data_IF_135885182669
#
_entry.id   IF_135885182669
#
_cell.length_a   1.000
_cell.length_b   1.000
_cell.length_c   1.000
_cell.angle_alpha   90.00
_cell.angle_beta   90.00
_cell.angle_gamma   90.00
#
_symmetry.space_group_name_H-M   'P 1'
#
loop_
_entity.id
_entity.type
_entity.pdbx_description
1 polymer ?
#
# COMPACT_ATOMS: atom_id res chain seq x y z
N UNK A 1 -18.64 5.77 -13.48
CA UNK A 1 -17.47 4.95 -12.42
C UNK A 1 -16.72 3.83 -13.12
N UNK A 2 -15.86 3.66 -13.64
CA UNK A 2 -14.89 2.57 -13.95
C UNK A 2 -15.32 1.62 -12.91
N UNK A 3 -15.73 0.25 -12.88
CA UNK A 3 -16.20 -0.73 -11.97
C UNK A 3 -14.55 -1.46 -11.36
N UNK A 4 -14.64 -1.19 -10.54
CA UNK A 4 -13.10 -1.99 -9.65
C UNK A 4 -13.52 -3.25 -10.27
N UNK A 5 -12.06 -3.84 -10.91
CA UNK A 5 -11.84 -5.27 -11.07
C UNK A 5 -11.75 -5.77 -9.45
N UNK A 6 -12.62 -6.44 -9.48
CA UNK A 6 -12.80 -7.44 -8.10
C UNK A 6 -11.49 -8.01 -8.09
N UNK A 7 -10.89 -9.05 -8.89
CA UNK A 7 -9.62 -9.64 -8.82
C UNK A 7 -8.43 -8.63 -8.28
N UNK A 8 -8.44 -7.88 -8.81
CA UNK A 8 -7.31 -6.65 -8.69
C UNK A 8 -7.13 -6.53 -7.32
N UNK A 9 -8.87 -6.36 -6.92
CA UNK A 9 -9.17 -5.71 -5.29
C UNK A 9 -8.93 -6.44 -4.49
N UNK A 10 -8.99 -8.23 -4.88
CA UNK A 10 -8.40 -9.06 -3.97
C UNK A 10 -6.62 -9.29 -3.54
N UNK A 11 -5.98 -9.50 -4.84
CA UNK A 11 -5.01 -9.47 -5.21
C UNK A 11 -4.19 -8.55 -3.77
N UNK A 12 -4.81 -7.01 -4.63
CA UNK A 12 -4.29 -6.07 -3.41
C UNK A 12 -4.73 -5.89 -1.87
N UNK A 13 -5.44 -6.61 -1.72
CA UNK A 13 -6.21 -6.60 -0.41
C UNK A 13 -5.07 -7.84 0.74
N UNK A 14 -4.79 -9.01 -0.50
CA UNK A 14 -3.93 -10.43 0.02
C UNK A 14 -2.51 -9.91 0.56
N UNK A 15 -2.06 -8.94 -0.64
CA UNK A 15 -0.62 -8.28 -0.54
C UNK A 15 -0.71 -7.63 0.65
N UNK A 16 -1.66 -6.06 0.88
CA UNK A 16 -1.41 -5.50 2.18
C UNK A 16 -1.54 -6.39 3.27
N UNK A 17 -2.38 -7.42 3.42
CA UNK A 17 -2.30 -8.04 4.99
C UNK A 17 -1.30 -8.90 4.70
N UNK A 18 -0.67 -9.53 3.70
CA UNK A 18 0.84 -10.04 3.93
C UNK A 18 1.74 -9.73 4.24
N UNK A 19 2.29 -8.24 3.97
CA UNK A 19 3.12 -7.27 4.46
C UNK A 19 2.51 -6.73 6.06
N UNK A 20 1.51 -7.38 6.57
CA UNK A 20 1.05 -6.39 7.53
C UNK A 20 0.96 -7.80 8.68
N UNK A 21 0.97 -8.89 8.19
CA UNK A 21 1.26 -9.95 9.30
C UNK A 21 2.90 -10.50 9.42
N UNK A 22 3.72 -10.07 7.98
CA UNK A 22 5.04 -9.66 8.24
C UNK A 22 5.16 -9.11 9.33
N UNK A 23 5.07 -7.48 9.03
CA UNK A 23 5.04 -6.61 10.37
C UNK A 23 4.92 -6.90 12.15
N UNK A 24 3.57 -7.62 12.10
CA UNK A 24 3.37 -7.92 13.38
C UNK A 24 4.29 -9.17 13.75
N UNK A 25 4.88 -9.84 12.86
CA UNK A 25 5.42 -11.21 13.19
C UNK A 25 7.06 -10.69 13.94
N UNK A 26 7.44 -9.42 13.09
CA UNK A 26 8.57 -8.46 13.69
C UNK A 26 8.87 -7.58 14.38
N UNK A 27 7.67 -7.15 15.17
CA UNK A 27 7.22 -6.34 16.34
C UNK A 27 6.87 -7.27 17.46
N UNK A 28 8.48 -6.71 18.38
CA UNK A 28 7.89 -7.40 19.85
C UNK A 28 6.86 -6.95 20.83
N UNK A 29 6.22 -5.58 20.44
CA UNK A 29 4.90 -5.30 21.00
C UNK A 29 3.93 -5.53 20.30
N UNK A 30 3.82 -6.45 19.32
CA UNK A 30 2.72 -6.75 18.27
C UNK A 30 1.64 -7.30 18.88
N UNK A 31 1.51 -7.70 20.02
CA UNK A 31 0.39 -8.61 20.24
C UNK A 31 -0.11 -7.11 20.94
N UNK A 32 0.45 -6.59 22.12
CA UNK A 32 0.20 -5.15 22.59
C UNK A 32 -0.87 -3.73 21.48
N UNK A 33 -0.10 -3.85 20.49
CA UNK A 33 -0.08 -3.12 19.50
C UNK A 33 -1.69 -3.64 18.94
N UNK A 34 -1.73 -4.86 18.12
CA UNK A 34 -2.62 -5.44 17.37
C UNK A 34 -4.10 -5.21 18.39
N UNK A 35 -3.94 -5.84 19.89
CA UNK A 35 -5.10 -5.97 20.75
C UNK A 35 -5.96 -4.55 20.90
N UNK A 36 -5.05 -3.26 20.63
CA UNK A 36 -5.47 -1.79 20.72
C UNK A 36 -5.69 -1.44 19.02
N UNK A 37 -5.58 -1.59 18.24
CA UNK A 37 -5.65 -1.15 17.26
C UNK A 37 -7.21 -2.22 16.84
N UNK A 38 -7.45 -3.63 16.97
CA UNK A 38 -8.33 -4.54 16.63
C UNK A 38 -9.82 -4.14 17.61
N UNK A 39 -9.74 -3.36 18.96
CA UNK A 39 -10.45 -3.21 19.65
C UNK A 39 -11.02 -1.80 18.91
N UNK A 40 -10.00 -1.08 18.43
CA UNK A 40 -10.37 0.50 17.92
C UNK A 40 -11.32 -0.06 16.66
N UNK A 41 -10.86 -0.90 15.95
CA UNK A 41 -11.82 -1.33 14.47
C UNK A 41 -12.81 -2.31 14.68
N UNK A 42 -12.98 -2.66 15.78
CA UNK A 42 -14.35 -3.52 16.43
C UNK A 42 -14.10 -4.66 16.43
N UNK A 43 -12.88 -5.18 16.42
CA UNK A 43 -12.20 -6.42 16.52
C UNK A 43 -11.77 -7.06 15.12
N UNK A 44 -11.01 -8.17 15.17
CA UNK A 44 -10.51 -8.85 13.74
C UNK A 44 -11.29 -8.49 12.58
N UNK A 45 -12.29 -8.74 12.17
CA UNK A 45 -12.74 -8.11 11.07
C UNK A 45 -13.02 -6.84 10.80
N UNK A 46 -12.75 -6.18 11.92
CA UNK A 46 -13.03 -4.53 11.93
C UNK A 46 -11.70 -4.41 10.81
N UNK A 47 -10.37 -5.03 11.21
CA UNK A 47 -8.95 -4.95 10.64
C UNK A 47 -8.71 -5.39 9.32
N UNK A 48 -9.80 -6.46 8.95
CA UNK A 48 -9.68 -7.37 7.15
C UNK A 48 -10.93 -6.05 6.82
N UNK A 49 -11.62 -5.45 7.44
CA UNK A 49 -12.28 -4.32 6.22
C UNK A 49 -11.72 -3.41 6.09
N UNK A 50 -10.29 -2.38 7.01
CA UNK A 50 -9.69 -1.95 6.95
C UNK A 50 -8.44 -2.04 5.79
N UNK A 51 -8.14 -3.33 6.09
CA UNK A 51 -6.94 -3.51 4.90
C UNK A 51 -8.21 -4.08 3.27
N UNK A 52 -8.64 -4.18 3.52
CA UNK A 52 -10.23 -4.76 1.93
C UNK A 52 -10.11 -3.33 1.71
N UNK A 53 -10.71 -1.60 2.40
CA UNK A 53 -11.07 -0.46 1.76
C UNK A 53 -9.65 0.08 1.54
N UNK A 54 -8.16 -0.11 2.55
CA UNK A 54 -7.64 0.11 1.68
C UNK A 54 -6.71 -0.33 0.31
N UNK A 55 -7.33 -1.46 0.02
CA UNK A 55 -6.43 -1.87 -1.67
C UNK A 55 -7.83 -1.48 -2.19
N UNK A 56 -8.91 -1.10 -1.83
CA UNK A 56 -10.11 0.05 -2.54
C UNK A 56 -9.10 1.23 -2.78
N UNK A 57 -8.74 1.66 -2.18
CA UNK A 57 -8.44 2.99 -1.73
C UNK A 57 -7.11 2.77 -3.27
N UNK A 58 -6.13 2.30 -2.95
CA UNK A 58 -5.07 1.54 -3.80
C UNK A 58 -5.91 1.98 -5.10
N UNK A 59 -6.89 1.12 -5.33
CA UNK A 59 -6.87 0.90 -7.45
C UNK A 59 -7.69 2.06 -7.51
N UNK A 60 -8.48 2.94 -6.33
CA UNK A 60 -8.89 4.11 -7.23
C UNK A 60 -7.99 5.04 -7.50
N UNK A 61 -6.59 5.06 -6.34
CA UNK A 61 -5.93 6.04 -7.19
C UNK A 61 -5.03 5.44 -8.35
N UNK A 62 -5.24 3.90 -8.70
CA UNK A 62 -4.41 3.70 -10.04
C UNK A 62 -5.02 3.96 -11.20
N UNK A 63 -6.50 4.04 -10.60
CA UNK A 63 -7.53 4.46 -12.02
C UNK A 63 -7.83 5.85 -12.26
N UNK A 64 -7.18 6.70 -11.59
CA UNK A 64 -6.92 8.37 -11.19
C UNK A 64 -5.84 8.72 -12.27
N UNK A 65 -4.82 7.90 -12.02
CA UNK A 65 -3.96 8.05 -13.46
C UNK A 65 -3.96 7.68 -14.78
N UNK A 66 -5.44 7.01 -15.19
CA UNK A 66 -5.53 6.14 -15.76
C UNK A 66 -6.33 4.48 -15.98
N UNK A 67 -7.30 4.65 -16.56
CA UNK A 67 -7.97 3.19 -16.51
C UNK A 67 -6.82 1.65 -16.82
N UNK A 68 -5.93 2.75 -17.65
CA UNK A 68 -4.82 1.40 -18.42
C UNK A 68 -3.27 1.37 -17.73
N UNK A 69 -3.61 2.95 -16.32
CA UNK A 69 -1.96 2.71 -15.60
C UNK A 69 -1.63 1.47 -14.89
N UNK A 70 -0.63 1.19 -14.95
CA UNK A 70 -0.19 -0.09 -14.15
C UNK A 70 0.56 0.55 -12.95
N UNK A 71 1.00 -0.41 -12.10
CA UNK A 71 2.08 -0.97 -10.65
C UNK A 71 3.19 -1.50 -11.38
N UNK A 72 4.44 -0.65 -10.92
CA UNK A 72 5.32 -1.28 -11.65
C UNK A 72 6.02 -0.57 -13.26
N UNK A 73 4.71 0.10 -13.86
CA UNK A 73 5.06 0.82 -15.08
C UNK A 73 4.61 1.77 -14.58
N UNK A 74 3.76 2.74 -14.99
CA UNK A 74 3.87 4.38 -14.60
C UNK A 74 3.69 4.79 -13.33
N UNK A 75 3.18 3.62 -12.31
CA UNK A 75 3.16 3.84 -10.98
C UNK A 75 4.13 3.04 -10.43
N UNK A 76 4.45 3.64 -9.19
CA UNK A 76 5.60 2.79 -8.54
C UNK A 76 5.43 1.13 -8.28
N UNK A 77 6.30 0.28 -7.81
CA UNK A 77 6.11 -1.50 -8.02
C UNK A 77 4.98 -1.83 -6.97
N UNK A 78 4.76 -2.97 -7.31
CA UNK A 78 3.22 -3.16 -6.81
C UNK A 78 3.30 -3.66 -5.31
N UNK A 79 5.41 -4.66 -4.42
CA UNK A 79 5.33 -4.87 -3.64
C UNK A 79 5.69 -3.74 -2.76
N UNK A 80 6.58 -3.08 -3.22
CA UNK A 80 6.78 -1.23 -2.74
C UNK A 80 5.74 -0.92 -1.89
N UNK A 81 4.36 -0.55 -2.67
CA UNK A 81 2.88 -0.35 -2.40
C UNK A 81 2.95 -0.69 -1.52
N UNK A 82 2.23 -2.33 -1.02
CA UNK A 82 2.02 -2.91 -0.18
C UNK A 82 2.41 -2.67 0.77
N UNK A 83 4.00 -2.98 0.80
CA UNK A 83 4.65 -3.22 2.10
C UNK A 83 4.53 -1.82 2.86
N UNK A 84 4.60 -0.10 2.30
CA UNK A 84 4.40 1.41 2.56
C UNK A 84 2.99 1.45 2.92
N UNK A 85 1.46 0.70 2.78
CA UNK A 85 0.54 0.44 3.04
C UNK A 85 0.21 -0.08 4.10
N UNK A 86 0.97 -0.79 4.47
CA UNK A 86 0.65 -1.63 5.36
C UNK A 86 1.61 -1.24 6.78
N UNK A 87 3.24 -0.72 6.62
CA UNK A 87 3.47 -0.59 7.71
C UNK A 87 2.78 0.75 7.88
N UNK A 88 2.01 1.87 6.89
CA UNK A 88 1.47 2.91 7.22
C UNK A 88 0.37 2.25 8.58
N UNK A 89 -0.44 1.64 7.90
CA UNK A 89 -1.78 1.00 8.82
C UNK A 89 -1.21 0.65 9.60
N UNK A 90 -0.28 0.02 10.37
CA UNK A 90 0.49 -0.66 11.32
C UNK A 90 0.87 0.77 12.24
N UNK A 91 1.23 1.65 12.21
CA UNK A 91 1.74 2.90 12.47
C UNK A 91 1.07 4.37 13.24
N UNK A 92 -0.50 3.95 12.37
CA UNK A 92 -1.26 4.91 11.74
C UNK A 92 -2.57 4.84 11.76
N UNK A 93 -3.43 3.52 11.41
CA UNK A 93 -4.43 3.60 11.75
C UNK A 93 -5.66 3.78 12.85
N UNK A 94 -4.87 4.42 14.27
CA UNK A 94 -5.48 4.90 15.56
C UNK A 94 -5.53 6.60 15.17
N UNK A 95 -4.93 7.47 14.05
CA UNK A 95 -4.89 8.33 14.26
C UNK A 95 -5.70 8.99 12.95
N UNK A 96 -5.80 8.63 12.12
CA UNK A 96 -5.79 9.05 10.48
C UNK A 96 -6.94 7.63 10.00
N UNK A 97 -8.15 8.07 9.29
CA UNK A 97 -8.63 7.81 8.11
C UNK A 97 -8.12 6.79 6.74
N UNK A 98 -8.52 5.85 6.74
CA UNK A 98 -7.93 4.46 5.43
C UNK A 98 -7.89 4.94 4.54
N UNK A 99 -8.50 6.11 3.79
CA UNK A 99 -8.19 6.45 2.76
C UNK A 99 -6.47 7.59 2.97
N UNK A 100 -6.43 8.65 3.75
CA UNK A 100 -5.38 9.37 3.89
C UNK A 100 -4.18 8.84 3.89
N UNK A 101 -4.41 7.39 4.81
CA UNK A 101 -3.06 6.53 5.21
C UNK A 101 -2.53 6.07 3.76
N UNK A 102 -3.85 5.04 2.94
CA UNK A 102 -3.19 4.56 1.70
C UNK A 102 -3.00 5.71 0.76
N UNK A 103 -3.10 7.01 0.39
CA UNK A 103 -2.71 7.86 -0.26
C UNK A 103 -1.53 8.43 0.22
N UNK A 104 -1.32 8.75 1.06
CA UNK A 104 0.03 9.19 1.95
C UNK A 104 1.16 8.01 1.64
N UNK A 105 0.56 6.75 1.74
CA UNK A 105 1.94 5.83 1.69
C UNK A 105 2.35 5.50 0.25
N UNK A 106 1.24 5.99 -0.67
CA UNK A 106 1.70 5.86 -2.24
C UNK A 106 2.48 7.32 -2.68
N UNK A 107 2.15 7.91 -2.78
CA UNK A 107 2.87 9.51 -2.16
C UNK A 107 4.53 9.19 -1.84
N UNK A 108 4.28 8.66 -0.71
CA UNK A 108 5.82 8.04 -0.02
C UNK A 108 6.80 7.77 -0.97
N UNK A 109 6.25 6.23 -1.84
CA UNK A 109 7.13 5.28 -2.31
C UNK A 109 6.98 6.11 -3.86
N UNK A 110 6.16 7.03 -4.58
CA UNK A 110 6.72 7.67 -5.68
C UNK A 110 7.36 9.06 -5.89
N UNK A 111 7.52 9.57 -4.33
CA UNK A 111 8.54 10.26 -4.06
C UNK A 111 10.09 10.00 -3.54
N UNK A 112 9.86 8.51 -2.93
CA UNK A 112 11.25 7.78 -2.86
C UNK A 112 12.27 7.54 -4.02
N UNK A 113 11.51 7.59 -5.44
CA UNK A 113 12.36 7.05 -6.13
C UNK A 113 13.11 8.25 -6.65
N UNK A 114 14.33 7.90 -6.72
CA UNK A 114 15.74 8.53 -7.40
C UNK A 114 15.53 8.45 -8.87
N UNK A 115 16.06 9.56 -9.73
CA UNK A 115 16.26 9.40 -10.78
C UNK A 115 17.34 9.08 -11.51
N UNK A 116 17.73 7.66 -11.27
CA UNK A 116 18.53 6.62 -11.54
C UNK A 116 18.25 5.56 -12.94
N UNK A 117 17.51 6.46 -13.73
CA UNK A 117 17.55 5.49 -14.78
C UNK A 117 18.22 6.71 -16.30
N UNK A 118 18.36 8.12 -15.75
CA UNK A 118 18.70 8.80 -16.76
C UNK A 118 19.95 8.70 -17.43
N UNK A 119 21.09 8.16 -16.72
CA UNK A 119 22.77 8.68 -17.29
C UNK A 119 23.32 7.36 -17.08
N UNK A 120 22.39 6.40 -17.65
CA UNK A 120 23.26 5.18 -18.87
C UNK A 120 23.37 5.55 -20.00
N UNK A 121 24.04 6.25 -20.61
CA UNK A 121 24.62 5.99 -21.99
C UNK A 121 26.34 6.12 -21.97
N UNK A 122 26.80 4.93 -22.25
CA UNK A 122 28.36 4.57 -22.32
C UNK A 122 28.53 5.41 -23.99
N UNK A 123 29.16 6.17 -24.06
CA UNK A 123 30.09 6.69 -25.29
C UNK A 123 30.14 5.87 -25.91
N UNK A 124 30.04 5.91 -27.13
CA UNK A 124 30.97 5.82 -28.37
C UNK A 124 32.06 6.34 -28.54
N UNK A 125 32.90 5.89 -28.10
CA UNK A 125 34.62 6.61 -28.21
C UNK A 125 34.32 5.13 -29.93
N UNK A 126 34.96 6.27 -31.22
CA UNK A 126 35.98 6.02 -32.09
C UNK A 126 37.40 6.80 -31.59
#
# INVERSE_FOLDING_TARGET
>A
MSQIDLAVYAINAAGIADAFACLESEDAEAVARFARVTAECGGHVGIIKQIADAAEFMERFRVRHGASAKWGGELPYLYDVWDSIAQAIWLELEKKPIDQIVESAIWSVMSARPETLANSRPGSAD
#
